data_IF_353104673709
#
_entry.id   IF_353104673709
#
_cell.length_a   1.000
_cell.length_b   1.000
_cell.length_c   1.000
_cell.angle_alpha   90.00
_cell.angle_beta   90.00
_cell.angle_gamma   90.00
#
_symmetry.space_group_name_H-M   'P 1'
#
loop_
_entity.id
_entity.type
_entity.pdbx_description
1 polymer ?
#
# COMPACT_ATOMS: atom_id res chain seq x y z
N UNK A 1 8.49 26.32 -6.68
CA UNK A 1 8.42 24.52 -7.03
C UNK A 1 6.52 24.33 -7.50
N UNK A 2 6.38 24.06 -8.80
CA UNK A 2 5.55 23.11 -8.31
C UNK A 2 5.08 22.08 -8.21
N UNK A 3 3.84 22.26 -6.87
CA UNK A 3 4.09 21.11 -6.26
C UNK A 3 3.32 19.87 -7.45
N UNK A 4 4.15 18.20 -7.39
CA UNK A 4 3.91 17.57 -8.21
C UNK A 4 2.50 16.98 -7.37
N UNK A 5 1.53 16.86 -7.91
CA UNK A 5 0.23 16.11 -7.22
C UNK A 5 0.70 14.76 -7.17
N UNK A 6 1.79 13.72 -7.16
CA UNK A 6 1.93 12.89 -7.17
C UNK A 6 1.63 11.82 -5.56
N UNK A 7 0.85 10.92 -6.10
CA UNK A 7 0.26 9.95 -5.19
C UNK A 7 1.54 8.72 -4.67
N UNK A 8 1.07 8.49 -3.50
CA UNK A 8 2.45 7.34 -2.97
C UNK A 8 1.42 6.32 -1.61
N UNK A 9 0.73 5.54 -2.41
CA UNK A 9 0.37 4.55 -1.71
C UNK A 9 1.46 3.76 -0.67
N UNK A 10 1.44 4.34 0.64
CA UNK A 10 2.17 3.31 1.59
C UNK A 10 2.46 2.06 1.54
N UNK A 11 3.54 1.07 1.33
CA UNK A 11 4.15 0.03 1.39
C UNK A 11 3.77 -0.33 3.33
N UNK A 12 2.80 -1.05 3.52
CA UNK A 12 2.88 -1.51 5.02
C UNK A 12 3.96 -2.08 5.58
N UNK A 13 4.86 -2.43 4.64
CA UNK A 13 6.02 -3.55 5.40
C UNK A 13 7.29 -2.29 5.30
N UNK A 14 7.44 -1.28 4.28
CA UNK A 14 7.94 -0.11 5.15
C UNK A 14 7.62 0.40 6.02
N UNK A 15 6.00 1.17 6.10
CA UNK A 15 5.76 1.42 7.26
C UNK A 15 5.83 1.04 8.69
N UNK A 16 6.09 -0.32 8.78
CA UNK A 16 5.97 -1.05 9.79
C UNK A 16 7.81 -1.45 10.19
N UNK A 17 8.41 -0.89 9.18
CA UNK A 17 9.82 -1.24 9.08
C UNK A 17 10.83 -0.96 10.16
N UNK A 18 11.91 -0.59 10.85
CA UNK A 18 12.57 0.24 11.65
C UNK A 18 12.61 1.78 11.42
N UNK A 19 12.82 2.04 10.14
CA UNK A 19 13.06 3.30 9.33
C UNK A 19 11.62 4.08 8.88
N UNK A 20 10.44 3.22 8.94
CA UNK A 20 9.24 3.44 8.28
C UNK A 20 8.78 4.75 8.78
N UNK A 21 8.43 4.79 10.43
CA UNK A 21 7.85 6.17 10.49
C UNK A 21 8.73 7.36 9.99
N UNK A 22 9.82 7.15 10.26
CA UNK A 22 10.47 8.65 10.07
C UNK A 22 10.37 8.83 8.44
N UNK A 23 10.64 7.89 7.69
CA UNK A 23 10.40 7.66 5.82
C UNK A 23 9.29 8.40 5.72
N UNK A 24 8.26 7.48 6.29
CA UNK A 24 6.61 7.89 6.03
C UNK A 24 6.67 9.60 6.11
N UNK A 25 6.98 9.93 7.27
CA UNK A 25 6.87 11.19 7.67
C UNK A 25 7.59 12.24 6.70
N UNK A 26 8.49 12.22 6.31
CA UNK A 26 9.18 13.15 5.80
C UNK A 26 8.88 12.67 4.51
N UNK A 27 8.56 11.99 3.85
CA UNK A 27 7.39 11.76 2.10
C UNK A 27 6.43 12.67 2.35
N UNK A 28 5.54 12.87 3.53
CA UNK A 28 4.52 13.60 3.48
C UNK A 28 4.53 14.87 3.30
N UNK A 29 6.08 15.27 3.40
CA UNK A 29 5.54 16.92 3.17
C UNK A 29 6.18 17.35 1.68
N UNK A 30 6.24 16.22 0.87
CA UNK A 30 6.58 16.55 -0.59
C UNK A 30 5.48 15.77 -1.37
N UNK A 31 4.72 14.96 -1.02
CA UNK A 31 3.84 13.83 -1.60
C UNK A 31 2.39 14.07 -0.64
N UNK A 32 1.29 13.20 -1.87
CA UNK A 32 0.23 12.91 -0.90
C UNK A 32 -0.02 11.72 -0.44
N UNK A 33 -0.06 11.11 0.39
CA UNK A 33 0.36 10.15 0.99
C UNK A 33 -0.84 8.85 1.36
N UNK A 34 -1.03 8.14 0.99
CA UNK A 34 -1.94 6.81 0.81
C UNK A 34 -2.08 5.91 1.82
N UNK A 35 -2.54 5.97 2.82
CA UNK A 35 -2.79 4.99 4.09
C UNK A 35 -3.83 3.92 3.99
N UNK A 36 -3.29 2.71 3.52
CA UNK A 36 -4.25 1.66 3.34
C UNK A 36 -5.00 1.31 4.45
N UNK A 37 -6.42 1.16 4.72
CA UNK A 37 -7.59 0.43 5.85
C UNK A 37 -7.02 0.00 6.91
N UNK A 38 -6.59 -1.11 6.47
CA UNK A 38 -6.21 -2.07 8.09
C UNK A 38 -4.52 -1.47 8.42
N UNK A 39 -3.47 -1.19 7.43
CA UNK A 39 -2.62 -0.22 7.47
C UNK A 39 -2.66 1.14 8.85
N UNK A 40 -3.83 1.64 8.72
CA UNK A 40 -4.27 2.90 9.61
C UNK A 40 -5.20 2.24 10.70
N UNK A 41 -5.66 0.79 10.45
CA UNK A 41 -6.08 0.42 12.04
C UNK A 41 -4.87 -0.60 12.91
N UNK A 42 -3.74 -0.24 12.13
CA UNK A 42 -2.98 -1.13 13.44
C UNK A 42 -1.96 0.09 13.69
N UNK A 43 -1.97 1.40 13.24
CA UNK A 43 -1.53 2.40 13.28
C UNK A 43 -2.31 3.40 14.33
N UNK A 44 -3.71 2.94 14.29
CA UNK A 44 -4.52 3.50 15.55
C UNK A 44 -5.01 2.94 16.90
N UNK A 45 -4.93 1.38 16.37
CA UNK A 45 -5.16 0.46 17.69
C UNK A 45 -3.59 -0.07 18.35
N UNK A 46 -2.18 0.48 18.35
CA UNK A 46 -1.16 0.37 18.84
C UNK A 46 -1.04 -0.54 19.27
N UNK A 47 -1.68 -0.57 20.92
CA UNK A 47 -2.12 -1.02 22.03
C UNK A 47 -2.27 -2.40 21.94
N UNK A 48 -3.32 -2.43 21.33
CA UNK A 48 -3.98 -3.94 20.99
C UNK A 48 -2.79 -4.61 20.51
N UNK A 49 -2.56 -4.33 18.58
CA UNK A 49 -1.19 -4.58 18.08
C UNK A 49 0.10 -4.51 18.84
N UNK A 50 0.50 -4.30 19.69
CA UNK A 50 1.60 -4.65 20.47
C UNK A 50 1.26 -5.71 22.01
N UNK A 51 0.61 -6.17 22.02
CA UNK A 51 -0.17 -7.15 22.64
C UNK A 51 -0.81 -8.47 22.04
N UNK A 52 -0.86 -7.82 20.99
CA UNK A 52 -1.19 -9.22 19.98
C UNK A 52 -0.02 -9.42 18.70
N UNK A 53 0.92 -9.13 19.04
CA UNK A 53 2.18 -9.25 18.23
C UNK A 53 2.18 -10.40 16.62
N UNK A 54 1.15 -11.75 17.39
CA UNK A 54 1.33 -12.99 16.31
C UNK A 54 0.15 -12.43 15.30
N UNK A 55 -0.76 -11.31 15.64
CA UNK A 55 -1.50 -11.09 14.40
C UNK A 55 -0.89 -10.21 12.85
N UNK A 56 0.04 -9.41 13.68
CA UNK A 56 1.12 -8.68 12.60
C UNK A 56 1.69 -9.88 11.74
N UNK A 57 2.81 -10.87 12.68
CA UNK A 57 3.78 -11.26 11.92
C UNK A 57 3.02 -12.95 12.21
N UNK A 58 2.67 -13.45 11.28
CA UNK A 58 2.05 -15.23 11.41
C UNK A 58 3.74 -15.65 12.20
N UNK A 59 3.44 -16.78 13.10
CA UNK A 59 3.91 -17.45 13.61
C UNK A 59 4.73 -18.70 12.25
N UNK A 60 4.44 -18.91 11.25
CA UNK A 60 4.10 -19.53 10.76
C UNK A 60 5.57 -18.73 9.30
N UNK A 61 6.84 -19.38 9.20
CA UNK A 61 8.13 -18.40 8.24
C UNK A 61 7.48 -19.07 6.88
N UNK A 62 6.53 -19.40 6.39
CA UNK A 62 6.76 -20.01 5.35
C UNK A 62 5.45 -18.62 3.96
N UNK A 63 5.34 -17.94 4.70
CA UNK A 63 4.69 -17.08 4.00
C UNK A 63 5.33 -15.65 3.37
N UNK A 64 4.89 -15.79 2.23
CA UNK A 64 6.01 -14.66 1.44
C UNK A 64 6.23 -13.53 1.81
N UNK A 65 5.44 -12.60 2.34
CA UNK A 65 5.44 -11.53 3.54
C UNK A 65 6.76 -11.94 4.34
N UNK A 66 6.80 -13.35 4.71
CA UNK A 66 7.31 -13.26 5.99
C UNK A 66 8.81 -14.00 6.12
N UNK A 67 8.95 -14.71 4.84
CA UNK A 67 9.91 -15.75 4.50
C UNK A 67 11.63 -16.03 5.04
N UNK A 68 12.30 -16.33 4.72
CA UNK A 68 13.73 -16.75 5.25
C UNK A 68 14.40 -15.44 5.11
N UNK A 69 14.84 -14.55 5.97
CA UNK A 69 15.30 -12.92 5.85
C UNK A 69 14.46 -12.03 6.27
N UNK A 70 13.07 -12.33 6.87
CA UNK A 70 11.52 -10.88 7.65
C UNK A 70 12.51 -10.92 8.79
N UNK A 71 13.76 -9.68 8.68
CA UNK A 71 14.77 -9.13 9.76
C UNK A 71 13.89 -8.38 10.34
N UNK A 72 12.61 -7.75 10.24
CA UNK A 72 11.58 -7.15 11.21
C UNK A 72 11.88 -7.93 12.87
N UNK A 73 12.64 -7.71 13.60
CA UNK A 73 12.68 -8.70 14.97
C UNK A 73 11.56 -7.62 15.00
N UNK A 74 11.05 -8.52 15.95
CA UNK A 74 9.34 -8.27 16.95
C UNK A 74 10.04 -6.70 18.09
N UNK A 75 11.36 -6.62 18.39
CA UNK A 75 11.78 -5.34 18.84
C UNK A 75 11.88 -4.49 17.80
N UNK A 76 12.36 -4.62 16.56
CA UNK A 76 11.83 -3.55 15.88
C UNK A 76 10.71 -3.08 15.29
N UNK A 77 9.68 -4.17 14.94
CA UNK A 77 8.15 -3.75 15.00
C UNK A 77 7.91 -3.25 15.94
N UNK A 78 8.00 -3.71 17.27
CA UNK A 78 7.71 -3.31 18.88
C UNK A 78 7.96 -1.47 18.80
N UNK A 79 9.38 -1.68 18.24
CA UNK A 79 9.99 -0.01 18.22
C UNK A 79 8.72 1.16 17.22
N UNK A 80 9.22 0.52 16.22
CA UNK A 80 8.23 1.33 14.42
C UNK A 80 6.95 1.70 15.42
N UNK A 81 6.13 0.89 16.04
CA UNK A 81 4.65 0.77 16.74
C UNK A 81 5.17 2.01 17.55
N UNK A 82 5.58 1.98 18.51
CA UNK A 82 5.48 3.02 19.25
C UNK A 82 5.80 4.87 18.71
N UNK A 83 6.94 4.88 17.91
CA UNK A 83 7.57 5.55 17.16
C UNK A 83 6.00 6.16 16.36
N UNK A 84 5.67 5.49 15.89
CA UNK A 84 4.25 5.86 14.91
C UNK A 84 2.87 6.52 16.05
N UNK A 85 2.69 5.83 17.05
CA UNK A 85 2.12 6.48 18.38
C UNK A 85 2.27 7.55 18.98
N UNK A 86 4.13 7.70 18.99
CA UNK A 86 4.33 9.27 19.69
C UNK A 86 3.99 9.58 18.39
N UNK A 87 4.32 9.34 16.87
CA UNK A 87 4.19 11.07 15.96
C UNK A 87 2.90 11.11 15.97
N UNK A 88 1.66 10.33 15.90
CA UNK A 88 -0.05 10.47 15.93
C UNK A 88 -0.29 11.63 17.15
N UNK A 89 0.59 11.28 18.20
CA UNK A 89 -0.19 12.23 19.54
C UNK A 89 1.16 13.48 19.03
N UNK A 90 1.95 13.52 19.00
CA UNK A 90 2.45 15.02 18.74
C UNK A 90 2.57 15.54 17.80
N UNK A 91 1.80 15.32 16.59
CA UNK A 91 0.74 16.00 15.48
C UNK A 91 -0.57 15.53 15.61
N UNK A 92 -1.92 16.16 15.46
CA UNK A 92 -2.51 15.92 14.79
C UNK A 92 -3.25 15.33 13.72
N UNK A 93 -1.92 15.17 12.99
CA UNK A 93 -1.41 14.78 11.53
C UNK A 93 -1.75 15.89 11.07
N UNK A 94 -1.91 16.96 11.55
CA UNK A 94 -2.54 18.45 10.80
C UNK A 94 -0.95 18.90 9.70
N UNK A 95 -1.24 18.91 8.93
CA UNK A 95 0.14 19.42 7.97
C UNK A 95 1.14 18.58 7.42
N UNK A 96 0.68 16.95 7.83
CA UNK A 96 0.90 16.11 7.02
C UNK A 96 -0.11 15.91 5.77
N UNK A 97 0.52 15.29 4.48
CA UNK A 97 -0.34 14.88 3.53
C UNK A 97 -1.01 13.45 3.92
N UNK A 98 -1.46 13.12 4.78
CA UNK A 98 -2.45 11.56 4.84
C UNK A 98 -3.49 11.50 4.17
N UNK A 99 -3.96 10.43 3.68
CA UNK A 99 -5.11 10.27 2.96
C UNK A 99 -5.59 8.83 3.12
N UNK A 100 -6.33 8.53 3.50
CA UNK A 100 -7.19 6.89 3.61
C UNK A 100 -8.66 6.64 3.63
N UNK A 101 -9.05 5.44 3.54
CA UNK A 101 -10.10 4.84 3.32
C UNK A 101 -10.78 4.40 4.33
N UNK A 102 -11.53 5.24 5.50
CA UNK A 102 -11.95 4.20 6.56
C UNK A 102 -13.21 3.54 6.30
N UNK A 103 -13.89 2.99 7.54
CA UNK A 103 -15.10 1.73 7.48
C UNK A 103 -16.41 2.51 7.10
N UNK A 104 -16.18 4.00 6.70
CA UNK A 104 -17.37 4.23 6.43
C UNK A 104 -16.72 5.94 6.03
N UNK A 105 -17.56 6.25 5.32
CA UNK A 105 -17.02 8.34 4.34
C UNK A 105 -16.59 8.87 5.12
N UNK A 106 -17.56 9.15 6.82
CA UNK A 106 -17.48 9.80 7.98
C UNK A 106 -15.72 9.76 8.79
N UNK A 107 -15.33 8.52 8.25
CA UNK A 107 -14.32 7.55 8.86
C UNK A 107 -12.51 7.77 7.47
N UNK A 108 -13.59 8.44 6.37
CA UNK A 108 -12.47 8.62 5.32
C UNK A 108 -11.80 9.97 5.64
N UNK A 109 -10.44 10.02 5.33
CA UNK A 109 -9.81 11.38 4.81
C UNK A 109 -9.37 11.49 2.93
N UNK A 110 -9.88 12.45 2.54
CA UNK A 110 -9.79 12.21 1.36
C UNK A 110 -9.14 13.62 0.85
N UNK A 111 -8.21 14.14 -0.33
CA UNK A 111 -7.96 15.37 -1.14
C UNK A 111 -9.13 15.86 -1.47
N UNK A 112 -9.95 15.18 -2.19
CA UNK A 112 -11.20 15.58 -2.75
C UNK A 112 -12.26 14.57 -2.26
N UNK A 113 -13.62 14.84 -2.05
CA UNK A 113 -14.33 13.76 -1.72
C UNK A 113 -14.64 12.98 -3.32
N UNK A 114 -14.10 12.12 -3.46
CA UNK A 114 -14.31 11.00 -4.88
C UNK A 114 -15.23 9.79 -3.90
N UNK A 115 -16.07 10.09 -4.35
CA UNK A 115 -17.65 8.61 -3.88
C UNK A 115 -16.80 7.35 -4.22
N UNK A 116 -16.97 7.48 -5.86
CA UNK A 116 -16.29 6.61 -7.29
C UNK A 116 -15.11 5.85 -6.41
N UNK A 117 -13.86 6.23 -6.23
CA UNK A 117 -12.93 5.65 -5.72
C UNK A 117 -13.09 5.06 -4.41
N UNK A 118 -13.96 5.33 -3.53
CA UNK A 118 -14.20 4.20 -1.99
C UNK A 118 -14.99 3.00 -3.35
N UNK A 119 -16.06 2.94 -3.53
CA UNK A 119 -16.74 1.89 -4.50
C UNK A 119 -16.09 1.12 -5.59
N UNK A 120 -14.85 1.77 -6.15
CA UNK A 120 -14.14 1.26 -7.09
C UNK A 120 -12.88 0.10 -6.05
N UNK A 121 -12.41 0.69 -5.20
CA UNK A 121 -11.25 0.49 -4.05
C UNK A 121 -12.27 -1.03 -3.31
N UNK A 122 -13.25 -0.60 -2.83
CA UNK A 122 -14.27 -1.54 -2.36
C UNK A 122 -14.10 -2.74 -2.87
N UNK A 123 -14.60 -2.45 -4.22
CA UNK A 123 -14.35 -3.65 -5.14
C UNK A 123 -13.16 -4.74 -5.77
N UNK A 124 -11.93 -3.85 -5.78
CA UNK A 124 -10.96 -4.25 -5.98
C UNK A 124 -10.58 -4.89 -4.78
N UNK A 125 -10.78 -4.75 -3.70
CA UNK A 125 -10.45 -5.22 -2.48
C UNK A 125 -11.05 -6.47 -2.33
N UNK A 126 -12.16 -6.42 -2.75
CA UNK A 126 -13.03 -7.74 -2.46
C UNK A 126 -12.85 -9.40 -3.52
N UNK A 127 -12.35 -8.19 -4.77
CA UNK A 127 -12.03 -9.72 -5.82
C UNK A 127 -10.64 -9.84 -4.84
N UNK A 128 -9.75 -9.43 -4.87
CA UNK A 128 -7.91 -9.57 -4.68
C UNK A 128 -8.55 -10.73 -2.74
N UNK A 129 -9.74 -10.29 -2.17
CA UNK A 129 -9.98 -11.36 -1.25
C UNK A 129 -10.28 -12.45 -1.45
N UNK A 130 -11.26 -12.78 -2.36
CA UNK A 130 -11.17 -14.10 -3.06
C UNK A 130 -9.76 -14.99 -3.69
N UNK A 131 -8.28 -14.30 -3.89
CA UNK A 131 -7.48 -14.71 -4.59
C UNK A 131 -6.58 -15.06 -3.13
N UNK A 132 -6.58 -14.02 -1.89
CA UNK A 132 -6.41 -14.75 -0.81
C UNK A 132 -6.71 -15.90 0.03
N UNK A 133 -8.30 -15.81 0.55
CA UNK A 133 -8.62 -16.60 0.89
C UNK A 133 -8.76 -18.06 0.19
N UNK A 134 -8.25 -18.32 -0.84
CA UNK A 134 -8.42 -19.40 -2.04
C UNK A 134 -6.41 -19.77 -1.55
N UNK A 135 -5.32 -19.12 -0.97
CA UNK A 135 -4.27 -19.09 -1.50
C UNK A 135 -3.60 -19.26 0.07
N UNK A 136 -3.99 -18.60 0.87
CA UNK A 136 -3.76 -17.98 2.46
C UNK A 136 -5.21 -18.43 3.37
N UNK A 137 -4.92 -18.86 4.32
CA UNK A 137 -6.27 -19.75 5.40
C UNK A 137 -5.58 -18.53 6.84
N UNK A 138 -4.44 -18.04 6.98
CA UNK A 138 -4.33 -17.08 8.05
C UNK A 138 -5.10 -15.85 8.16
N UNK A 139 -5.67 -15.40 9.09
CA UNK A 139 -6.05 -14.30 9.04
C UNK A 139 -4.94 -13.29 10.10
N UNK A 140 -4.56 -12.46 9.04
CA UNK A 140 -3.45 -11.96 9.48
C UNK A 140 -3.73 -10.30 9.05
N UNK A 141 -3.05 -9.23 10.14
CA UNK A 141 -3.44 -7.81 9.78
C UNK A 141 -2.39 -7.21 8.83
N UNK A 142 -1.39 -7.49 8.46
CA UNK A 142 -0.33 -7.05 7.38
C UNK A 142 -0.55 -7.29 6.35
N UNK A 143 -1.24 -8.90 5.47
CA UNK A 143 -1.64 -9.44 4.66
C UNK A 143 -2.61 -8.44 4.65
N UNK A 144 -4.10 -8.12 5.10
CA UNK A 144 -4.93 -7.52 4.77
C UNK A 144 -4.35 -5.64 4.29
N UNK A 145 -3.29 -5.42 5.43
CA UNK A 145 -2.79 -3.84 4.63
C UNK A 145 -2.22 -3.94 3.74
N UNK A 146 -1.31 -5.15 2.84
CA UNK A 146 -0.88 -4.79 1.74
C UNK A 146 -2.05 -4.90 1.08
N UNK A 147 -2.81 -6.34 0.90
CA UNK A 147 -4.62 -6.41 0.31
C UNK A 147 -4.75 -4.84 -0.12
N UNK A 148 -4.93 -4.38 0.97
CA UNK A 148 -6.34 -2.73 0.79
C UNK A 148 -5.03 -1.64 0.48
N UNK A 149 -3.64 -2.01 0.38
CA UNK A 149 -2.56 -0.98 -0.21
C UNK A 149 -2.31 -1.43 -1.66
N UNK A 150 -2.27 -2.42 -1.99
CA UNK A 150 -2.73 -3.13 -3.70
C UNK A 150 -3.92 -2.72 -4.41
N UNK A 151 -5.20 -2.47 -3.44
CA UNK A 151 -6.52 -1.97 -4.22
C UNK A 151 -6.37 -0.84 -4.10
N UNK A 152 -5.91 -0.17 -3.47
CA UNK A 152 -5.33 1.48 -3.47
C UNK A 152 -4.28 1.98 -4.68
N UNK A 153 -3.61 1.61 -4.72
CA UNK A 153 -2.30 1.19 -6.09
C UNK A 153 -3.39 1.17 -7.40
N UNK A 154 -4.28 0.43 -7.19
CA UNK A 154 -4.85 -0.03 -8.84
C UNK A 154 -6.06 0.61 -8.81
N UNK A 155 -6.70 0.97 -7.79
CA UNK A 155 -7.94 2.55 -7.79
C UNK A 155 -7.12 3.61 -8.39
N UNK A 156 -5.83 4.27 -7.86
CA UNK A 156 -5.25 5.35 -8.31
C UNK A 156 -4.38 5.69 -8.90
N UNK A 157 -4.98 5.68 -9.92
CA UNK A 157 -4.18 6.30 -11.76
C UNK A 157 -3.07 6.44 -11.79
N UNK A 158 -2.75 7.70 -10.69
CA UNK A 158 -1.12 8.38 -10.99
C UNK A 158 -0.12 8.33 -9.63
N UNK A 159 -0.61 6.71 -9.24
CA UNK A 159 0.32 6.48 -7.78
C UNK A 159 1.32 5.21 -7.95
N UNK A 160 1.88 5.02 -6.93
CA UNK A 160 3.01 4.07 -7.01
C UNK A 160 3.40 3.80 -5.49
N UNK A 161 3.74 2.17 -5.65
CA UNK A 161 4.29 2.02 -3.89
C UNK A 161 6.00 2.28 -3.36
N UNK A 162 6.20 3.01 -3.19
CA UNK A 162 6.98 2.90 -2.29
C UNK A 162 7.89 1.60 -1.08
N UNK A 163 8.40 1.09 -1.80
CA UNK A 163 8.64 -0.17 -0.89
C UNK A 163 10.26 -0.18 -0.76
N UNK A 164 10.74 -1.01 -0.02
CA UNK A 164 12.42 -1.66 0.07
C UNK A 164 12.72 -2.73 -0.10
N UNK A 165 13.80 -3.04 0.33
CA UNK A 165 14.74 -3.94 -0.18
C UNK A 165 15.77 -4.38 1.15
N UNK A 166 16.12 -4.81 1.97
CA UNK A 166 17.62 -5.13 1.94
C UNK A 166 18.61 -5.11 1.24
N UNK A 167 19.89 -5.11 1.78
CA UNK A 167 20.93 -4.77 0.53
C UNK A 167 20.99 -6.74 0.08
N UNK A 168 21.28 -7.51 1.04
CA UNK A 168 21.11 -8.73 0.46
C UNK A 168 20.16 -9.27 -0.64
N UNK A 169 18.95 -8.99 -0.27
CA UNK A 169 17.66 -9.21 -1.31
C UNK A 169 17.99 -8.25 -2.49
N UNK A 170 18.68 -6.97 -2.53
CA UNK A 170 18.70 -6.06 -3.29
C UNK A 170 19.91 -6.67 -4.36
N UNK A 171 21.27 -6.70 -4.11
CA UNK A 171 22.26 -7.65 -4.31
C UNK A 171 21.96 -8.97 -5.26
N UNK A 172 21.03 -9.50 -4.75
CA UNK A 172 20.43 -11.53 -5.19
C UNK A 172 19.31 -10.70 -6.43
N UNK A 173 18.65 -9.17 -6.77
CA UNK A 173 18.05 -9.10 -7.66
C UNK A 173 16.44 -9.72 -6.92
N UNK A 174 16.66 -9.63 -5.64
CA UNK A 174 14.96 -10.35 -5.76
C UNK A 174 14.01 -9.31 -6.06
N UNK A 175 12.75 -10.15 -6.02
CA UNK A 175 11.90 -8.52 -5.94
C UNK A 175 11.63 -8.13 -4.36
N UNK A 176 10.83 -6.66 -4.43
CA UNK A 176 10.57 -6.39 -3.29
C UNK A 176 9.25 -7.11 -2.23
N UNK A 177 8.98 -7.80 -0.98
CA UNK A 177 8.31 -8.25 -0.15
C UNK A 177 7.01 -8.50 -0.97
N UNK A 178 6.50 -7.17 -1.18
CA UNK A 178 4.72 -6.60 -1.87
C UNK A 178 4.74 -7.45 -3.19
N UNK A 179 5.64 -7.64 -4.12
CA UNK A 179 5.84 -8.06 -5.00
C UNK A 179 5.45 -9.98 -5.15
N UNK A 180 6.87 -10.08 -4.08
CA UNK A 180 6.73 -11.57 -3.80
C UNK A 180 4.94 -11.57 -3.29
N UNK A 181 4.34 -11.48 -2.65
CA UNK A 181 3.19 -11.43 -1.78
C UNK A 181 2.26 -11.36 -3.46
N UNK A 182 2.36 -11.07 -4.55
CA UNK A 182 1.23 -10.46 -5.59
C UNK A 182 1.75 -11.83 -6.15
N UNK A 183 2.69 -11.86 -6.82
CA UNK A 183 3.74 -13.30 -7.19
C UNK A 183 2.77 -14.35 -6.28
N UNK A 184 2.56 -14.64 -5.13
CA UNK A 184 1.73 -15.75 -4.58
C UNK A 184 0.65 -15.75 -5.19
N UNK A 185 -0.17 -14.87 -5.29
CA UNK A 185 -1.61 -14.77 -5.39
C UNK A 185 -1.65 -15.20 -7.44
N UNK A 186 -0.85 -15.70 -7.65
CA UNK A 186 -0.49 -15.26 -9.26
C UNK A 186 -0.41 -14.10 -9.99
N UNK A 187 -0.18 -13.13 -9.54
CA UNK A 187 0.04 -11.89 -10.26
C UNK A 187 1.38 -11.78 -10.35
N UNK A 188 1.59 -11.77 -12.08
CA UNK A 188 3.32 -11.73 -12.17
C UNK A 188 3.61 -9.97 -11.95
N UNK A 189 4.82 -10.22 -11.54
CA UNK A 189 5.57 -9.21 -11.06
C UNK A 189 6.83 -9.04 -11.99
N UNK A 190 6.98 -8.22 -12.53
CA UNK A 190 8.51 -7.87 -13.47
C UNK A 190 8.97 -6.30 -13.16
N UNK A 191 10.65 -6.61 -12.93
CA UNK A 191 11.56 -5.65 -12.89
C UNK A 191 11.64 -5.08 -14.12
N UNK A 192 11.71 -3.59 -14.21
CA UNK A 192 12.25 -2.76 -15.05
C UNK A 192 13.66 -2.71 -14.73
N UNK A 193 14.22 -2.73 -16.16
CA UNK A 193 15.71 -2.70 -16.31
C UNK A 193 16.18 -1.32 -16.39
N UNK A 194 17.43 -0.47 -16.28
CA UNK A 194 17.53 0.96 -16.71
C UNK A 194 17.36 1.06 -17.83
N UNK A 195 17.96 0.47 -18.63
CA UNK A 195 18.00 0.68 -20.22
C UNK A 195 17.07 1.19 -21.17
N UNK A 196 15.82 0.89 -20.46
CA UNK A 196 14.79 1.54 -21.00
C UNK A 196 14.66 2.93 -20.27
N UNK A 197 14.11 3.88 -21.61
CA UNK A 197 14.46 5.28 -21.37
C UNK A 197 13.45 6.02 -20.35
N UNK A 198 12.36 5.19 -20.46
CA UNK A 198 10.99 5.43 -19.44
C UNK A 198 11.44 5.17 -18.35
N UNK A 199 11.71 3.76 -18.13
CA UNK A 199 12.52 3.77 -16.64
C UNK A 199 13.67 4.78 -16.36
N UNK A 200 14.24 5.20 -16.83
CA UNK A 200 15.50 5.90 -16.41
C UNK A 200 14.58 7.09 -16.38
N UNK A 201 14.23 7.96 -17.01
CA UNK A 201 13.65 9.21 -16.77
C UNK A 201 12.80 9.28 -15.28
N UNK A 202 12.20 8.11 -15.46
CA UNK A 202 10.91 8.01 -13.99
C UNK A 202 11.91 7.54 -12.85
N UNK A 203 12.91 7.22 -13.02
CA UNK A 203 13.81 6.64 -11.99
C UNK A 203 14.67 7.87 -11.56
N UNK A 204 14.72 8.87 -12.38
CA UNK A 204 15.97 10.03 -12.33
C UNK A 204 14.98 11.35 -11.06
N UNK A 205 13.33 10.83 -11.86
CA UNK A 205 12.45 12.00 -11.15
C UNK A 205 11.71 11.50 -10.22
N UNK A 206 11.59 10.31 -9.53
CA UNK A 206 11.64 9.70 -8.35
C UNK A 206 12.74 9.64 -7.30
N UNK A 207 14.23 9.99 -7.70
CA UNK A 207 15.70 10.65 -6.99
C UNK A 207 15.26 11.76 -6.50
N UNK A 208 15.05 12.14 -7.50
CA UNK A 208 14.70 13.83 -6.86
C UNK A 208 13.74 14.13 -6.21
N UNK A 209 12.90 13.77 -5.94
CA UNK A 209 11.27 13.61 -4.70
C UNK A 209 11.97 13.02 -3.47
N UNK A 210 12.75 11.75 -3.75
CA UNK A 210 13.77 10.97 -2.33
C UNK A 210 14.95 12.05 -2.19
N UNK A 211 15.30 12.70 -3.06
CA UNK A 211 16.31 13.72 -2.08
C UNK A 211 15.82 14.65 -1.63
N UNK A 212 14.38 15.54 -2.26
CA UNK A 212 13.91 16.78 -1.58
C UNK A 212 13.26 16.58 -0.35
N UNK A 213 12.72 15.26 -0.23
CA UNK A 213 12.39 14.14 1.48
C UNK A 213 13.15 13.81 1.89
N UNK A 214 14.57 14.43 1.84
CA UNK A 214 16.20 14.15 2.54
C UNK A 214 16.10 12.10 3.04
N UNK A 215 15.59 11.98 1.93
CA UNK A 215 15.48 10.16 2.35
C UNK A 215 17.14 9.51 1.55
N UNK A 216 17.65 10.65 1.00
CA UNK A 216 19.14 9.87 0.53
C UNK A 216 19.97 9.27 1.31
N UNK A 217 20.24 9.59 2.53
CA UNK A 217 20.55 9.46 4.17
C UNK A 217 20.18 7.75 4.48
N UNK A 218 18.95 7.33 4.09
CA UNK A 218 18.48 6.16 4.40
C UNK A 218 19.39 4.85 3.28
N UNK A 219 19.27 5.00 1.83
CA UNK A 219 20.34 4.61 1.05
C UNK A 219 22.03 4.21 1.52
N UNK A 220 22.54 5.45 1.85
CA UNK A 220 23.70 5.32 2.93
C UNK A 220 23.71 4.58 4.15
N UNK A 221 22.25 4.38 4.45
CA UNK A 221 22.09 3.28 5.78
C UNK A 221 21.75 1.69 5.45
N UNK A 222 22.00 2.12 3.87
CA UNK A 222 21.45 0.10 3.26
C UNK A 222 20.46 -0.05 3.40
N UNK A 223 19.38 1.08 3.20
CA UNK A 223 18.16 0.68 2.46
C UNK A 223 18.20 0.62 1.15
N UNK A 224 17.64 -0.47 0.19
CA UNK A 224 17.52 0.07 -1.14
C UNK A 224 16.06 0.41 -1.53
N UNK A 225 15.36 1.74 -1.87
CA UNK A 225 14.16 2.08 -2.18
C UNK A 225 13.80 1.51 -3.64
N UNK A 226 12.78 1.04 -3.78
CA UNK A 226 11.93 0.31 -5.12
C UNK A 226 10.72 1.07 -5.06
N UNK A 227 10.32 0.96 -6.47
CA UNK A 227 9.24 2.00 -6.68
C UNK A 227 7.87 0.61 -7.27
N UNK A 228 6.87 0.30 -6.81
CA UNK A 228 5.95 -0.26 -7.64
C UNK A 228 4.79 0.31 -8.33
N UNK A 229 4.61 -0.07 -9.77
CA UNK A 229 3.23 0.44 -10.40
C UNK A 229 2.70 -1.07 -10.86
N UNK A 230 1.19 -0.65 -10.93
CA UNK A 230 0.20 -1.44 -11.63
C UNK A 230 -0.65 -1.08 -13.17
N UNK A 231 -0.63 -1.94 -13.92
CA UNK A 231 -1.68 -1.49 -14.96
C UNK A 231 -2.48 -2.33 -14.79
N UNK A 232 -3.83 -2.23 -14.56
CA UNK A 232 -4.66 -3.34 -14.48
C UNK A 232 -5.21 -3.10 -16.59
N UNK A 233 -6.26 -4.57 -16.72
CA UNK A 233 -6.56 -4.29 -17.73
C UNK A 233 -7.82 -3.02 -17.68
N UNK A 234 -7.24 -2.37 -18.79
CA UNK A 234 -8.87 -1.57 -18.98
C UNK A 234 -9.54 -2.42 -19.59
N UNK A 235 -10.33 -3.40 -18.37
CA UNK A 235 -12.18 -3.94 -18.67
C UNK A 235 -12.91 -2.79 -19.03
N UNK A 236 -13.79 -2.84 -19.83
CA UNK A 236 -15.13 -1.95 -20.57
C UNK A 236 -16.15 -1.50 -18.70
N UNK A 237 -14.80 -0.56 -17.84
CA UNK A 237 -15.72 -0.32 -16.59
C UNK A 237 -16.22 0.99 -17.42
N UNK A 238 -16.68 1.21 -18.26
CA UNK A 238 -18.19 1.78 -18.87
C UNK A 238 -18.79 1.42 -17.91
N UNK A 239 -18.80 1.78 -16.45
CA UNK A 239 -19.78 1.52 -15.36
C UNK A 239 -20.91 2.11 -15.52
N UNK A 240 -22.20 1.53 -16.51
CA UNK A 240 -23.77 1.80 -16.51
C UNK A 240 -24.06 1.81 -15.16
N UNK A 241 -23.98 2.91 -14.10
CA UNK A 241 -24.02 3.45 -13.70
C UNK A 241 -25.90 3.29 -13.69
N UNK A 242 -26.51 2.44 -13.29
CA UNK A 242 -27.75 2.63 -12.59
C UNK A 242 -27.91 3.75 -11.35
N UNK A 243 -27.96 4.58 -11.65
CA UNK A 243 -28.24 5.86 -10.93
C UNK A 243 -29.69 5.50 -11.01
N UNK A 244 -30.17 4.82 -9.71
CA UNK A 244 -31.38 5.29 -9.19
C UNK A 244 -31.41 6.16 -8.55
N UNK A 245 -32.01 7.37 -8.82
CA UNK A 245 -31.90 9.23 -8.00
C UNK A 245 -32.69 8.93 -6.74
N UNK A 246 -32.82 8.03 -5.91
CA UNK A 246 -32.91 7.71 -4.50
C UNK A 246 -31.81 7.90 -3.48
N UNK A 247 -31.54 9.21 -3.71
CA UNK A 247 -30.00 9.51 -2.45
C UNK A 247 -30.81 8.63 -1.21
N UNK A 248 -29.92 8.26 -0.40
CA UNK A 248 -30.10 7.33 0.44
C UNK A 248 -30.32 8.24 1.89
N UNK A 249 -31.02 8.76 2.48
CA UNK A 249 -30.92 9.61 3.97
C UNK A 249 -30.36 9.03 4.97
N UNK A 250 -29.27 9.27 5.96
CA UNK A 250 -27.98 9.02 6.75
C UNK A 250 -28.05 8.11 7.61
N UNK A 251 -28.80 7.18 7.72
CA UNK A 251 -29.30 6.02 8.37
C UNK A 251 -28.95 4.16 7.82
N UNK A 252 -29.17 4.37 6.56
CA UNK A 252 -29.24 2.90 5.79
C UNK A 252 -27.72 2.88 5.31
N UNK A 253 -27.41 1.52 5.88
CA UNK A 253 -26.17 1.15 5.80
C UNK A 253 -26.46 0.14 4.63
N UNK A 254 -26.01 0.86 3.45
CA UNK A 254 -25.55 0.88 1.65
C UNK A 254 -25.43 -1.00 1.79
N UNK A 255 -25.77 -2.39 2.17
CA UNK A 255 -24.95 -3.53 1.57
C UNK A 255 -24.76 -3.62 0.27
N UNK A 256 -23.85 -2.56 -0.37
CA UNK A 256 -23.90 -3.02 -1.68
C UNK A 256 -23.12 -4.34 -2.09
N UNK A 257 -23.84 -5.29 -1.68
CA UNK A 257 -23.47 -6.55 -2.68
C UNK A 257 -23.32 -6.24 -4.30
N UNK A 258 -22.12 -6.64 -4.51
CA UNK A 258 -21.53 -6.47 -5.85
C UNK A 258 -22.53 -7.63 -6.61
N UNK A 259 -23.35 -7.28 -7.30
CA UNK A 259 -24.09 -8.67 -8.08
C UNK A 259 -22.36 -9.22 -8.99
N UNK A 260 -22.39 -10.95 -8.13
CA UNK A 260 -21.41 -11.82 -8.99
C UNK A 260 -21.50 -11.85 -10.57
N UNK A 261 -21.70 -11.02 -11.31
CA UNK A 261 -21.92 -11.07 -12.37
C UNK A 261 -19.93 -10.99 -13.32
N UNK A 262 -19.73 -12.18 -13.34
CA UNK A 262 -18.54 -12.48 -14.24
C UNK A 262 -17.36 -11.38 -13.80
N UNK A 263 -16.77 -11.92 -13.08
CA UNK A 263 -15.01 -11.16 -12.96
C UNK A 263 -14.55 -11.55 -13.62
N UNK A 264 -14.50 -11.48 -14.87
CA UNK A 264 -13.57 -11.46 -15.44
C UNK A 264 -12.08 -11.40 -14.73
N UNK A 265 -10.83 -12.02 -14.13
CA UNK A 265 -9.79 -12.22 -13.14
C UNK A 265 -8.97 -11.28 -13.51
N UNK A 266 -9.03 -9.76 -13.55
CA UNK A 266 -8.58 -8.63 -13.55
C UNK A 266 -7.36 -8.76 -12.85
N UNK A 267 -6.89 -9.67 -12.10
CA UNK A 267 -5.80 -9.51 -11.09
C UNK A 267 -5.03 -10.54 -12.44
N UNK A 268 -5.31 -11.87 -12.80
CA UNK A 268 -4.35 -12.41 -13.45
C UNK A 268 -3.76 -11.79 -14.65
N UNK A 269 -4.77 -10.72 -15.34
CA UNK A 269 -4.31 -10.23 -16.72
C UNK A 269 -3.56 -8.32 -16.04
N UNK A 270 -3.35 -8.45 -14.54
CA UNK A 270 -2.81 -7.21 -13.81
C UNK A 270 -1.19 -7.19 -14.19
N UNK A 271 -0.53 -6.16 -14.95
CA UNK A 271 0.95 -5.98 -15.03
C UNK A 271 1.52 -5.57 -13.79
N UNK A 272 2.14 -5.69 -12.91
CA UNK A 272 3.02 -5.19 -12.30
C UNK A 272 4.01 -4.92 -12.48
N UNK A 273 4.82 -3.90 -12.37
CA UNK A 273 6.40 -3.86 -12.70
C UNK A 273 7.00 -3.04 -11.32
N UNK A 274 8.13 -3.10 -10.77
CA UNK A 274 9.09 -2.63 -9.75
C UNK A 274 10.49 -2.39 -10.61
N UNK A 275 10.32 -0.97 -9.90
CA UNK A 275 12.02 -0.24 -10.12
C UNK A 275 13.04 -0.01 -9.23
N UNK A 276 14.55 -0.29 -9.15
CA UNK A 276 15.24 -0.04 -8.36
C UNK A 276 15.53 1.40 -8.27
N UNK A 277 15.52 2.28 -6.93
CA UNK A 277 15.93 3.98 -6.80
C UNK A 277 17.61 3.99 -6.63
#
# INVERSE_FOLDING_TARGET
>A
MAKYDLSCVIDPILALSKYGPDITRQLSSILNLWVSRELWNILNDTDFYLNNLAKLVPQNVSHPLFGRGYTTSLAGLTQSLKIWEEIRSASDLNGLQFFWIGDSLKNSLFPERDYLLVEKWERLTSTLDVEIGNNHADNNALIFACRDAISLLATIQTSFILSYQDENEYLNGHPPKICKFLESLNISCRSIVLEDAFASIETDNLRQVLTLANLAQYKWCGIHFCVIFMVLPLTRTQISMGIDNNYPTASQSVSIRPAVDETLDIWREASVFWLKI
#
